data_IF_496536334977
#
_entry.id   IF_496536334977
#
_cell.length_a   1.000
_cell.length_b   1.000
_cell.length_c   1.000
_cell.angle_alpha   90.00
_cell.angle_beta   90.00
_cell.angle_gamma   90.00
#
_symmetry.space_group_name_H-M   'P 1'
#
loop_
_entity.id
_entity.type
_entity.pdbx_description
1 polymer ?
#
# COMPACT_ATOMS: atom_id res chain seq x y z
N UNK A 1 -30.69 24.58 -16.73
CA UNK A 1 -30.25 22.78 -16.97
C UNK A 1 -31.67 22.47 -16.54
N UNK A 2 -31.86 21.79 -17.95
CA UNK A 2 -32.94 20.52 -18.11
C UNK A 2 -32.51 19.63 -17.78
N UNK A 3 -33.63 18.72 -16.83
CA UNK A 3 -33.25 17.48 -16.45
C UNK A 3 -32.91 16.18 -17.08
N UNK A 4 -33.51 16.34 -18.41
CA UNK A 4 -33.51 15.04 -19.48
C UNK A 4 -31.96 15.05 -20.14
N UNK A 5 -31.17 16.09 -20.04
CA UNK A 5 -29.66 15.99 -20.67
C UNK A 5 -29.07 14.70 -19.96
N UNK A 6 -28.89 14.64 -18.51
CA UNK A 6 -28.57 13.96 -18.28
C UNK A 6 -28.51 12.47 -17.89
N UNK A 7 -29.74 11.40 -18.72
CA UNK A 7 -30.59 10.25 -18.92
C UNK A 7 -29.24 9.69 -19.59
N UNK A 8 -28.94 8.46 -18.30
CA UNK A 8 -27.92 7.51 -18.93
C UNK A 8 -28.97 6.31 -18.46
N UNK A 9 -28.57 5.30 -19.53
CA UNK A 9 -29.12 3.66 -19.80
C UNK A 9 -27.89 3.26 -18.80
N UNK A 10 -27.82 2.54 -17.90
CA UNK A 10 -27.02 2.06 -16.85
C UNK A 10 -27.54 0.14 -17.07
N UNK A 11 -28.19 -0.32 -17.96
CA UNK A 11 -28.46 -1.61 -17.56
C UNK A 11 -27.63 -2.29 -18.63
N UNK A 12 -26.86 -1.79 -20.30
CA UNK A 12 -26.33 -2.05 -20.78
C UNK A 12 -24.98 -2.26 -21.03
N UNK A 13 -24.02 -1.66 -20.56
CA UNK A 13 -22.51 -1.70 -21.05
C UNK A 13 -22.01 -2.25 -19.85
N UNK A 14 -20.79 -2.90 -20.29
CA UNK A 14 -19.55 -3.14 -19.67
C UNK A 14 -18.69 -2.31 -18.67
N UNK A 15 -18.58 -1.08 -18.93
CA UNK A 15 -18.71 -0.04 -18.30
C UNK A 15 -19.01 0.22 -16.72
N UNK A 16 -17.76 1.12 -15.87
CA UNK A 16 -18.33 1.18 -14.35
C UNK A 16 -19.32 2.10 -14.75
N UNK A 17 -20.26 2.63 -13.86
CA UNK A 17 -21.08 3.38 -13.85
C UNK A 17 -20.92 5.03 -13.77
N UNK A 18 -19.19 5.62 -12.91
CA UNK A 18 -18.88 6.26 -12.94
C UNK A 18 -18.63 6.86 -14.25
N UNK A 19 -17.90 5.82 -15.19
CA UNK A 19 -17.11 6.69 -16.28
C UNK A 19 -18.32 6.85 -17.20
N UNK A 20 -19.27 6.01 -17.47
CA UNK A 20 -20.73 6.26 -18.14
C UNK A 20 -21.06 7.62 -17.77
N UNK A 21 -21.28 8.13 -16.72
CA UNK A 21 -21.18 9.60 -16.02
C UNK A 21 -20.00 10.46 -17.06
N UNK A 22 -18.87 10.09 -16.58
CA UNK A 22 -17.94 11.10 -16.98
C UNK A 22 -17.84 11.14 -18.40
N UNK A 23 -18.29 10.20 -19.06
CA UNK A 23 -18.33 10.28 -20.68
C UNK A 23 -19.49 11.04 -21.17
N UNK A 24 -20.27 11.34 -20.70
CA UNK A 24 -21.86 11.87 -20.72
C UNK A 24 -21.56 12.96 -20.76
N UNK A 25 -21.34 13.40 -19.77
CA UNK A 25 -20.95 15.34 -19.04
C UNK A 25 -19.84 15.23 -19.95
N UNK A 26 -18.66 14.88 -20.36
CA UNK A 26 -17.84 15.19 -21.50
C UNK A 26 -18.60 15.52 -23.09
N UNK A 27 -19.39 14.66 -23.32
CA UNK A 27 -19.59 14.25 -24.36
C UNK A 27 -20.88 16.40 -24.77
N UNK A 28 -21.48 15.91 -23.35
CA UNK A 28 -22.44 17.51 -23.64
C UNK A 28 -21.33 18.92 -23.45
N UNK A 29 -19.84 18.92 -22.67
CA UNK A 29 -19.57 20.05 -22.86
C UNK A 29 -18.93 20.25 -24.72
N UNK A 30 -18.43 18.70 -24.76
CA UNK A 30 -18.05 18.95 -26.39
C UNK A 30 -18.89 19.36 -27.64
N UNK A 31 -19.95 19.24 -27.54
CA UNK A 31 -21.31 19.07 -28.30
C UNK A 31 -22.22 20.74 -27.63
N UNK A 32 -21.09 21.29 -26.70
CA UNK A 32 -21.73 23.02 -26.46
C UNK A 32 -23.25 22.90 -25.90
N UNK A 33 -23.53 21.87 -25.30
CA UNK A 33 -24.71 21.81 -24.77
C UNK A 33 -24.50 21.90 -22.75
N UNK A 34 -23.40 22.30 -22.28
CA UNK A 34 -22.62 22.67 -21.35
C UNK A 34 -21.96 23.85 -21.72
N UNK A 35 -22.05 25.10 -21.38
CA UNK A 35 -21.32 26.27 -21.61
C UNK A 35 -20.10 26.18 -20.62
N UNK A 36 -18.87 26.83 -21.46
CA UNK A 36 -17.65 27.48 -20.20
C UNK A 36 -18.42 28.43 -19.26
N UNK A 37 -17.83 28.06 -17.88
CA UNK A 37 -18.76 28.78 -16.20
C UNK A 37 -19.73 28.42 -16.40
N UNK A 38 -20.72 27.41 -16.70
CA UNK A 38 -22.14 26.66 -16.36
C UNK A 38 -21.57 26.00 -15.27
N UNK A 39 -22.23 26.14 -14.23
CA UNK A 39 -21.90 25.89 -12.86
C UNK A 39 -23.16 23.99 -13.08
N UNK A 40 -22.03 23.13 -12.95
CA UNK A 40 -23.24 21.96 -12.93
C UNK A 40 -24.03 21.76 -11.67
N UNK A 41 -25.03 20.99 -11.42
CA UNK A 41 -25.75 20.49 -10.09
C UNK A 41 -24.86 19.80 -9.21
N UNK A 42 -24.88 20.13 -8.28
CA UNK A 42 -23.87 19.37 -6.41
C UNK A 42 -24.28 18.02 -7.13
N UNK A 43 -23.16 17.30 -6.37
CA UNK A 43 -22.65 15.78 -5.99
C UNK A 43 -24.06 15.44 -5.48
N UNK A 44 -24.88 15.88 -4.71
CA UNK A 44 -26.70 15.52 -3.71
C UNK A 44 -27.16 15.77 -4.70
N UNK A 45 -27.52 16.35 -5.48
CA UNK A 45 -28.63 16.61 -6.71
C UNK A 45 -28.84 15.87 -7.69
N UNK A 46 -27.31 15.53 -8.27
CA UNK A 46 -27.25 14.79 -9.24
C UNK A 46 -27.42 13.45 -8.85
N UNK A 47 -27.19 12.88 -7.47
CA UNK A 47 -27.13 11.73 -6.90
C UNK A 47 -28.62 11.38 -6.98
N UNK A 48 -29.44 12.01 -6.20
CA UNK A 48 -30.66 11.96 -6.38
C UNK A 48 -31.60 11.98 -7.52
N UNK A 49 -31.28 12.64 -8.68
CA UNK A 49 -31.92 12.69 -10.38
C UNK A 49 -31.43 11.59 -10.66
N UNK A 50 -30.26 11.01 -10.65
CA UNK A 50 -30.33 9.99 -11.03
C UNK A 50 -30.36 8.62 -10.78
N UNK A 51 -30.83 8.90 -9.12
CA UNK A 51 -30.59 7.09 -8.60
C UNK A 51 -29.34 6.55 -8.10
N UNK A 52 -28.10 7.07 -8.06
CA UNK A 52 -27.24 5.99 -8.41
C UNK A 52 -26.26 6.71 -7.04
N UNK A 53 -24.99 6.22 -6.62
CA UNK A 53 -24.51 6.32 -5.24
C UNK A 53 -24.05 7.83 -5.52
N UNK A 54 -23.95 8.35 -4.47
CA UNK A 54 -23.20 9.68 -3.98
C UNK A 54 -21.34 9.77 -4.42
N UNK A 55 -20.99 8.56 -4.35
CA UNK A 55 -19.62 8.15 -4.32
C UNK A 55 -19.39 7.56 -6.60
N UNK A 56 -20.46 7.57 -6.84
CA UNK A 56 -20.40 7.37 -8.28
C UNK A 56 -20.59 8.89 -9.08
N UNK A 57 -21.10 9.58 -8.26
CA UNK A 57 -21.01 11.02 -8.78
C UNK A 57 -19.60 11.79 -8.42
N UNK A 58 -19.12 11.62 -7.29
CA UNK A 58 -17.96 12.26 -6.94
C UNK A 58 -16.50 11.62 -7.58
N UNK A 59 -16.59 10.20 -8.24
CA UNK A 59 -15.84 9.86 -8.69
C UNK A 59 -15.87 10.38 -10.22
N UNK A 60 -17.05 10.64 -11.04
CA UNK A 60 -16.85 11.45 -11.98
C UNK A 60 -16.45 12.43 -12.35
N UNK A 61 -17.27 13.45 -11.15
CA UNK A 61 -16.82 15.32 -11.01
C UNK A 61 -15.13 15.08 -10.82
N UNK A 62 -14.77 14.38 -9.80
CA UNK A 62 -12.77 14.31 -9.49
C UNK A 62 -12.27 13.99 -10.94
N UNK A 63 -12.72 12.93 -11.93
CA UNK A 63 -11.93 12.60 -13.03
C UNK A 63 -12.20 13.73 -14.53
N UNK A 64 -13.25 14.40 -14.26
CA UNK A 64 -13.26 15.54 -15.25
C UNK A 64 -12.82 16.80 -14.65
N UNK A 65 -12.70 16.97 -13.52
CA UNK A 65 -11.78 18.10 -13.09
C UNK A 65 -10.19 17.30 -13.03
N UNK A 66 -10.01 16.62 -13.14
CA UNK A 66 -8.68 15.64 -13.62
C UNK A 66 -8.23 15.98 -14.70
N UNK A 67 -9.17 15.97 -15.53
CA UNK A 67 -8.57 15.97 -16.94
C UNK A 67 -9.17 16.89 -17.87
N UNK A 68 -9.23 18.31 -17.13
CA UNK A 68 -9.56 19.75 -17.39
C UNK A 68 -10.92 19.86 -17.84
N UNK A 69 -11.64 19.42 -17.71
CA UNK A 69 -13.65 19.56 -18.36
C UNK A 69 -13.92 20.46 -17.07
N UNK A 70 -13.87 20.58 -15.54
CA UNK A 70 -14.34 21.15 -14.48
C UNK A 70 -13.31 22.02 -13.94
N UNK A 71 -13.63 22.96 -13.21
CA UNK A 71 -13.24 23.18 -11.97
C UNK A 71 -14.22 23.49 -10.88
N UNK A 72 -13.37 23.45 -9.40
CA UNK A 72 -13.70 23.41 -8.25
C UNK A 72 -14.18 24.79 -7.55
N UNK A 73 -15.20 25.53 -7.57
CA UNK A 73 -15.05 26.58 -6.32
C UNK A 73 -15.68 26.53 -5.03
N UNK A 74 -14.73 26.51 -4.15
CA UNK A 74 -14.96 26.29 -2.52
C UNK A 74 -15.91 27.20 -2.31
N UNK A 75 -17.17 26.01 -1.44
CA UNK A 75 -18.53 26.46 -1.32
C UNK A 75 -19.22 26.99 -2.37
N UNK A 76 -18.53 27.14 -3.41
CA UNK A 76 -19.70 27.71 -5.14
C UNK A 76 -19.95 26.37 -5.62
N UNK A 77 -19.21 25.34 -5.79
CA UNK A 77 -19.51 23.95 -6.54
C UNK A 77 -18.96 24.23 -7.82
N UNK A 78 -19.34 23.19 -8.65
CA UNK A 78 -18.00 22.73 -9.94
C UNK A 78 -18.75 23.62 -10.86
N UNK A 79 -17.77 23.83 -12.00
CA UNK A 79 -17.89 24.94 -13.13
C UNK A 79 -17.56 24.17 -14.70
N UNK A 80 -18.20 24.53 -15.45
CA UNK A 80 -17.39 23.92 -16.77
C UNK A 80 -16.51 24.44 -17.20
N UNK A 81 -14.96 24.19 -17.57
CA UNK A 81 -14.14 24.51 -18.48
C UNK A 81 -13.76 23.50 -19.88
N UNK A 82 -13.38 24.82 -20.72
CA UNK A 82 -13.40 24.82 -21.99
C UNK A 82 -12.25 24.48 -22.95
N UNK A 83 -11.01 23.90 -21.60
CA UNK A 83 -9.64 23.48 -22.27
C UNK A 83 -9.14 21.60 -22.04
N UNK A 84 -8.93 21.41 -23.35
CA UNK A 84 -7.93 20.23 -22.74
C UNK A 84 -6.51 20.23 -22.88
N UNK A 85 -5.95 20.91 -21.76
CA UNK A 85 -4.75 21.01 -21.18
C UNK A 85 -4.41 22.80 -21.36
N UNK A 86 -4.67 23.69 -20.04
CA UNK A 86 -3.73 24.50 -19.53
C UNK A 86 -4.14 24.65 -18.21
N UNK A 87 -3.24 24.85 -17.76
CA UNK A 87 -2.58 25.03 -16.47
C UNK A 87 -2.77 26.62 -16.08
N UNK A 88 -3.19 27.14 -14.79
CA UNK A 88 -3.57 28.36 -14.69
C UNK A 88 -2.34 29.59 -14.46
N UNK A 89 -1.86 30.38 -15.16
CA UNK A 89 -0.88 31.19 -15.26
C UNK A 89 -1.37 31.87 -14.30
N UNK A 90 -0.71 32.58 -13.13
CA UNK A 90 -1.18 34.00 -12.39
C UNK A 90 -0.23 34.89 -13.37
N UNK A 91 -1.02 36.32 -13.20
CA UNK A 91 -0.47 37.25 -13.95
C UNK A 91 0.42 38.14 -13.02
N UNK A 92 1.40 39.08 -13.46
CA UNK A 92 2.17 39.12 -12.85
C UNK A 92 1.88 41.07 -12.78
N UNK A 93 2.30 41.75 -11.42
CA UNK A 93 2.32 43.08 -11.05
C UNK A 93 3.75 43.53 -11.42
N UNK A 94 3.91 44.67 -11.54
CA UNK A 94 5.06 45.37 -11.78
C UNK A 94 5.73 45.82 -10.71
N UNK A 95 7.11 45.79 -10.29
CA UNK A 95 8.19 46.16 -9.51
C UNK A 95 8.05 48.03 -8.61
N UNK A 96 8.35 47.55 -7.79
CA UNK A 96 9.18 49.00 -7.60
C UNK A 96 10.02 48.55 -5.85
N UNK A 97 11.33 49.72 -6.14
CA UNK A 97 12.53 49.74 -5.40
C UNK A 97 13.59 48.80 -5.41
N UNK A 98 14.58 49.23 -5.53
CA UNK A 98 16.14 48.81 -5.40
C UNK A 98 16.46 48.71 -3.77
N UNK A 99 16.90 48.61 -2.59
CA UNK A 99 18.18 47.09 -2.73
C UNK A 99 17.28 46.17 -1.69
N UNK A 100 18.05 45.03 -1.16
CA UNK A 100 19.43 44.67 -1.49
C UNK A 100 19.59 42.92 -0.69
N UNK A 101 20.67 42.43 -0.47
CA UNK A 101 21.17 41.40 -0.22
C UNK A 101 20.45 40.54 1.50
N UNK A 102 19.47 39.56 1.27
CA UNK A 102 19.75 38.71 1.80
C UNK A 102 19.30 37.43 1.63
N UNK A 103 19.91 36.48 1.61
CA UNK A 103 19.23 34.88 0.43
C UNK A 103 18.90 33.75 1.16
N UNK A 104 17.13 34.33 1.52
CA UNK A 104 16.36 33.76 2.29
C UNK A 104 15.12 33.36 1.31
N UNK A 105 14.62 31.94 1.49
CA UNK A 105 13.73 31.51 0.94
C UNK A 105 12.12 31.49 1.40
N UNK A 106 11.15 31.94 0.90
CA UNK A 106 10.26 32.84 1.50
C UNK A 106 9.47 31.28 2.40
N UNK A 107 9.29 31.53 3.85
CA UNK A 107 8.47 30.67 4.68
C UNK A 107 7.24 30.53 4.00
N UNK A 108 6.91 29.26 4.46
CA UNK A 108 5.45 28.59 3.54
C UNK A 108 3.77 29.54 4.05
N UNK A 109 4.15 30.34 5.30
CA UNK A 109 3.22 31.37 5.78
C UNK A 109 3.06 32.41 4.45
N UNK A 110 4.43 32.95 3.76
CA UNK A 110 3.97 33.72 2.97
C UNK A 110 3.88 32.86 1.49
N UNK A 111 3.57 31.74 1.28
CA UNK A 111 3.17 31.16 0.08
C UNK A 111 1.70 30.71 0.65
N UNK A 112 1.41 30.61 1.44
CA UNK A 112 -0.19 30.50 1.92
C UNK A 112 -1.09 31.93 1.90
N UNK A 113 -0.16 32.78 2.56
CA UNK A 113 -0.85 34.04 2.57
C UNK A 113 -0.80 34.50 0.77
N UNK A 114 -0.42 34.19 -0.07
CA UNK A 114 -0.16 34.69 -1.71
C UNK A 114 -0.91 33.65 -2.40
N UNK A 115 -1.49 32.68 -1.23
CA UNK A 115 -3.13 31.41 -2.23
C UNK A 115 -4.14 32.58 -1.77
N UNK A 116 -4.33 32.66 -0.60
CA UNK A 116 -5.22 33.56 -0.28
C UNK A 116 -6.64 32.45 0.69
N UNK A 117 -5.98 31.28 0.93
CA UNK A 117 -6.58 30.87 2.08
C UNK A 117 -6.59 31.17 3.30
N UNK A 118 -7.50 31.72 3.85
CA UNK A 118 -7.46 32.29 5.17
C UNK A 118 -7.28 31.08 6.27
N UNK A 119 -6.24 30.86 7.11
CA UNK A 119 -6.21 29.94 8.36
C UNK A 119 -8.06 29.82 9.04
N UNK A 120 -8.31 28.07 8.96
CA UNK A 120 -9.42 28.24 9.62
C UNK A 120 -8.90 28.58 10.88
N UNK A 121 -10.25 29.18 11.97
CA UNK A 121 -9.98 29.49 13.36
C UNK A 121 -10.08 28.42 14.03
N UNK A 122 -8.74 27.33 14.56
CA UNK A 122 -9.21 26.26 15.49
C UNK A 122 -9.46 26.66 17.20
N UNK A 123 -10.31 27.68 17.19
CA UNK A 123 -11.25 27.98 18.36
C UNK A 123 -11.82 26.62 18.63
N UNK A 124 -12.20 25.66 20.02
CA UNK A 124 -12.47 25.13 20.63
C UNK A 124 -14.31 25.07 20.33
N UNK A 125 -14.62 24.06 19.14
CA UNK A 125 -16.19 24.45 18.96
C UNK A 125 -17.10 23.97 20.25
N UNK A 126 -17.98 24.54 20.66
CA UNK A 126 -19.05 23.85 22.16
C UNK A 126 -19.58 22.65 21.20
N UNK A 127 -19.67 22.01 22.31
CA UNK A 127 -20.38 20.03 22.33
C UNK A 127 -21.86 20.51 22.19
N UNK A 128 -22.25 20.08 20.91
CA UNK A 128 -23.53 19.97 20.16
C UNK A 128 -23.69 18.36 20.80
N UNK A 129 -24.27 17.77 21.17
CA UNK A 129 -24.97 16.38 21.47
C UNK A 129 -25.41 15.59 19.98
N UNK A 130 -24.97 14.55 20.08
CA UNK A 130 -25.35 13.74 18.93
C UNK A 130 -26.39 13.13 19.10
N UNK A 131 -27.71 12.85 18.01
CA UNK A 131 -28.75 12.16 18.36
C UNK A 131 -28.62 10.70 18.02
N UNK A 132 -29.14 10.06 19.19
CA UNK A 132 -28.72 8.46 19.08
C UNK A 132 -30.13 7.74 18.87
N UNK A 133 -29.72 6.95 17.29
CA UNK A 133 -30.00 6.53 16.52
C UNK A 133 -30.20 5.28 17.02
N UNK A 134 -31.35 5.16 17.45
CA UNK A 134 -32.11 3.11 17.95
C UNK A 134 -31.68 2.69 16.27
N UNK A 135 -31.44 1.33 16.65
CA UNK A 135 -31.81 0.52 15.30
C UNK A 135 -33.25 -0.58 16.04
N UNK A 136 -33.93 -0.92 15.14
CA UNK A 136 -35.04 -1.66 15.35
C UNK A 136 -34.85 -3.37 14.76
N UNK A 137 -34.22 -4.37 15.03
CA UNK A 137 -34.09 -5.52 14.90
C UNK A 137 -35.45 -6.26 14.74
N UNK A 138 -35.47 -6.95 13.70
CA UNK A 138 -36.69 -7.36 12.92
C UNK A 138 -36.73 -9.05 13.40
N UNK A 139 -37.70 -9.87 14.01
CA UNK A 139 -38.19 -10.52 13.94
C UNK A 139 -37.13 -11.79 15.06
N UNK A 140 -38.13 -12.73 16.06
CA UNK A 140 -38.15 -14.07 16.53
C UNK A 140 -37.31 -14.17 17.34
N UNK A 141 -37.62 -14.70 18.42
CA UNK A 141 -37.78 -16.07 19.43
C UNK A 141 -36.75 -15.47 20.54
N UNK A 142 -37.95 -15.88 21.85
CA UNK A 142 -37.76 -15.97 23.16
C UNK A 142 -36.95 -15.36 24.13
N UNK A 143 -37.87 -14.96 25.25
CA UNK A 143 -37.04 -14.11 26.72
C UNK A 143 -36.23 -15.26 27.08
N UNK A 144 -34.64 -14.65 27.56
CA UNK A 144 -34.26 -15.20 28.84
C UNK A 144 -33.30 -14.44 29.43
N UNK A 145 -34.25 -13.22 30.80
CA UNK A 145 -33.37 -12.30 31.21
C UNK A 145 -32.93 -12.47 32.61
N UNK A 146 -31.76 -12.95 31.75
CA UNK A 146 -30.62 -12.85 33.08
C UNK A 146 -28.25 -12.59 32.57
N UNK A 147 -29.13 -11.18 31.64
CA UNK A 147 -27.43 -10.62 31.82
C UNK A 147 -27.29 -9.38 32.63
N UNK A 148 -26.38 -8.98 33.36
CA UNK A 148 -26.09 -7.94 34.18
C UNK A 148 -25.43 -6.59 33.25
N UNK A 149 -26.28 -5.75 33.44
CA UNK A 149 -25.47 -4.26 32.14
C UNK A 149 -23.85 -4.28 33.00
N UNK A 150 -22.82 -4.80 32.16
CA UNK A 150 -21.56 -4.75 32.66
C UNK A 150 -21.35 -2.99 32.33
N UNK A 151 -20.97 -2.35 33.30
CA UNK A 151 -20.73 -0.96 33.94
C UNK A 151 -19.32 -0.48 32.29
N UNK A 152 -20.19 -0.02 31.45
CA UNK A 152 -19.00 1.16 30.47
C UNK A 152 -18.40 1.86 30.89
N UNK A 153 -17.15 1.69 31.25
CA UNK A 153 -16.35 2.42 31.97
C UNK A 153 -15.83 3.54 30.50
N UNK A 154 -16.62 4.56 30.72
CA UNK A 154 -15.48 5.90 30.20
C UNK A 154 -14.76 5.48 30.31
N UNK A 155 -13.70 5.82 28.82
CA UNK A 155 -12.21 5.97 28.99
C UNK A 155 -11.57 7.44 28.71
N UNK A 156 -10.66 8.23 29.42
CA UNK A 156 -10.25 9.15 28.75
C UNK A 156 -9.79 9.12 27.69
N UNK A 157 -9.46 10.11 27.03
CA UNK A 157 -8.90 10.76 25.83
C UNK A 157 -7.33 10.37 25.52
N UNK A 158 -6.95 9.08 26.00
CA UNK A 158 -5.48 9.02 25.54
C UNK A 158 -5.97 9.06 23.73
N UNK A 159 -5.16 9.81 23.49
CA UNK A 159 -5.16 9.62 21.86
C UNK A 159 -3.73 8.47 21.21
N UNK A 160 -4.44 7.58 20.76
CA UNK A 160 -3.77 6.26 20.25
C UNK A 160 -2.37 6.90 19.79
N UNK A 161 -0.75 6.56 19.99
CA UNK A 161 -0.22 7.45 19.76
C UNK A 161 0.68 7.85 18.32
N UNK A 162 0.62 6.40 17.53
CA UNK A 162 0.49 7.30 16.23
C UNK A 162 -0.48 8.63 15.59
N UNK A 163 -1.67 8.81 15.96
CA UNK A 163 -2.12 10.02 15.68
C UNK A 163 -1.83 11.09 16.43
N UNK A 164 -0.91 11.56 17.88
CA UNK A 164 -0.13 12.15 17.92
C UNK A 164 0.83 12.34 16.88
N UNK A 165 2.04 10.97 16.68
CA UNK A 165 2.45 11.40 15.29
C UNK A 165 2.22 12.22 14.28
N UNK A 166 1.58 11.69 13.82
CA UNK A 166 0.42 12.03 12.13
C UNK A 166 0.71 14.13 12.83
N UNK A 167 -0.43 14.36 14.19
CA UNK A 167 -0.30 15.77 14.00
C UNK A 167 0.93 16.57 14.43
N UNK A 168 1.96 16.21 15.17
CA UNK A 168 3.68 16.65 15.21
C UNK A 168 3.89 16.53 13.59
N UNK A 169 3.82 15.56 12.28
CA UNK A 169 4.02 15.60 11.51
C UNK A 169 3.88 16.85 10.19
N UNK A 170 2.39 17.22 10.72
CA UNK A 170 1.37 17.76 10.09
C UNK A 170 2.08 19.30 10.04
N UNK A 171 2.67 19.72 11.98
CA UNK A 171 2.98 20.87 12.31
C UNK A 171 4.11 21.45 11.47
N UNK A 172 4.78 20.14 11.16
CA UNK A 172 6.22 20.82 10.53
C UNK A 172 6.36 20.98 8.44
N UNK A 173 7.03 22.26 8.68
CA UNK A 173 6.84 22.73 7.38
C UNK A 173 7.57 22.42 6.42
N UNK A 174 8.71 21.30 6.55
CA UNK A 174 9.39 20.89 5.03
C UNK A 174 9.02 19.42 5.26
N UNK A 175 8.28 18.76 4.27
CA UNK A 175 8.13 17.50 3.99
C UNK A 175 8.45 17.27 2.38
N UNK A 176 9.57 17.93 2.29
CA UNK A 176 10.03 17.37 0.72
C UNK A 176 11.56 16.43 0.88
N UNK A 177 11.03 14.97 0.77
CA UNK A 177 11.77 14.14 0.72
C UNK A 177 12.37 13.86 -0.59
N UNK A 178 13.30 13.34 -1.14
CA UNK A 178 13.21 12.41 -2.58
C UNK A 178 12.38 11.48 -2.81
N UNK A 179 11.99 10.94 -3.96
CA UNK A 179 11.01 9.58 -3.90
C UNK A 179 12.51 8.35 -3.86
N UNK A 180 11.34 7.28 -3.36
CA UNK A 180 11.92 6.10 -3.56
C UNK A 180 11.36 4.56 -3.07
N UNK A 181 11.79 3.52 -4.31
CA UNK A 181 10.86 2.47 -4.09
C UNK A 181 10.95 1.41 -3.20
N UNK A 182 12.28 1.90 -2.10
CA UNK A 182 12.06 1.21 -1.04
C UNK A 182 11.52 1.97 0.06
N UNK A 183 10.77 3.32 0.20
CA UNK A 183 10.49 3.56 1.18
C UNK A 183 11.49 4.81 2.27
N UNK A 184 11.10 5.41 3.16
CA UNK A 184 12.11 6.56 3.68
C UNK A 184 12.71 5.83 4.62
N UNK A 185 13.90 6.15 4.70
CA UNK A 185 15.02 6.08 5.18
C UNK A 185 15.00 5.79 6.53
N UNK A 186 14.55 6.96 7.04
CA UNK A 186 14.26 6.94 8.54
C UNK A 186 13.06 5.71 9.13
N UNK A 187 12.51 5.52 8.65
CA UNK A 187 11.31 4.46 8.56
C UNK A 187 11.50 3.06 8.36
N UNK A 188 12.96 2.93 7.57
CA UNK A 188 13.49 1.86 6.97
C UNK A 188 14.66 1.30 8.50
N UNK A 189 15.35 2.68 8.86
CA UNK A 189 16.08 2.53 10.28
C UNK A 189 14.94 1.75 11.01
N UNK A 190 14.03 2.71 11.91
CA UNK A 190 13.53 1.48 13.18
C UNK A 190 13.18 0.52 12.27
N UNK A 191 12.42 0.25 11.36
CA UNK A 191 11.81 -0.93 11.04
C UNK A 191 13.17 -2.06 11.55
N UNK A 192 14.52 -2.16 10.65
CA UNK A 192 15.68 -2.55 11.00
C UNK A 192 16.04 -2.75 12.93
N UNK A 193 15.75 -2.12 12.96
CA UNK A 193 15.72 -1.24 14.67
C UNK A 193 14.87 -2.59 15.62
N UNK A 194 13.69 -2.85 15.10
CA UNK A 194 12.53 -3.29 15.29
C UNK A 194 12.37 -4.58 15.21
N UNK A 195 13.01 -5.33 13.75
CA UNK A 195 13.21 -6.66 13.70
C UNK A 195 14.41 -7.58 14.48
N UNK A 196 15.49 -6.49 14.68
CA UNK A 196 16.54 -6.77 15.22
C UNK A 196 16.20 -7.16 16.86
N UNK A 197 15.39 -6.26 17.18
CA UNK A 197 14.87 -6.45 18.70
C UNK A 197 14.18 -7.49 19.09
N UNK A 198 12.90 -7.21 18.39
CA UNK A 198 11.77 -8.28 18.55
C UNK A 198 12.03 -9.78 17.88
N UNK A 199 12.40 -9.94 17.28
CA UNK A 199 12.68 -11.48 16.34
C UNK A 199 14.03 -12.14 16.00
N UNK A 200 15.25 -10.72 16.68
CA UNK A 200 16.56 -11.39 15.95
C UNK A 200 16.97 -11.08 15.06
N UNK A 201 16.02 -10.63 13.88
CA UNK A 201 16.25 -10.78 12.51
C UNK A 201 17.99 -9.34 12.06
N UNK A 202 18.80 -9.83 11.54
CA UNK A 202 19.97 -9.03 11.60
C UNK A 202 19.78 -8.66 9.78
N UNK A 203 19.23 -7.19 9.65
CA UNK A 203 19.16 -6.72 8.35
C UNK A 203 19.47 -5.14 8.63
N UNK A 204 20.38 -4.84 7.42
CA UNK A 204 20.66 -3.35 6.83
C UNK A 204 19.06 -2.61 6.80
N UNK A 205 18.92 -1.45 7.00
CA UNK A 205 17.83 -0.84 6.42
C UNK A 205 18.16 -0.27 4.59
N UNK A 206 19.46 -0.62 4.22
CA UNK A 206 18.93 -0.92 2.26
C UNK A 206 18.02 -2.19 1.56
N UNK A 207 17.91 -3.37 3.07
CA UNK A 207 17.54 -4.33 2.94
C UNK A 207 15.93 -4.16 2.92
N UNK A 208 15.86 -3.50 3.21
CA UNK A 208 13.98 -3.34 3.59
C UNK A 208 13.25 -2.61 2.66
N UNK A 209 12.07 -2.83 1.87
CA UNK A 209 11.67 -2.26 1.27
C UNK A 209 9.97 -2.18 1.92
N UNK A 210 8.87 -0.84 1.70
CA UNK A 210 8.14 -0.76 2.62
C UNK A 210 6.85 -0.58 1.56
N UNK A 211 5.81 -0.64 1.72
CA UNK A 211 4.25 -0.50 1.33
C UNK A 211 3.35 -0.93 1.74
N UNK A 212 2.11 -0.57 1.42
CA UNK A 212 0.25 -0.72 1.53
C UNK A 212 0.32 -2.26 2.16
N UNK A 213 0.96 -3.30 1.72
CA UNK A 213 0.53 -4.40 1.99
C UNK A 213 1.44 -5.61 1.44
N UNK A 214 1.59 -6.76 2.55
CA UNK A 214 2.52 -7.42 2.35
C UNK A 214 2.38 -8.26 1.18
N UNK A 215 1.13 -8.52 0.34
CA UNK A 215 0.48 -9.49 -0.68
C UNK A 215 1.19 -8.44 -2.22
N UNK A 216 1.42 -6.72 -2.06
CA UNK A 216 1.96 -5.90 -3.21
C UNK A 216 3.40 -6.20 -2.98
N UNK A 217 3.77 -5.80 -1.90
CA UNK A 217 5.33 -6.67 -1.91
C UNK A 217 6.13 -7.94 -2.04
N UNK A 218 5.02 -9.09 -1.89
CA UNK A 218 5.59 -10.08 -2.73
C UNK A 218 5.27 -9.95 -4.38
N UNK A 219 4.39 -9.38 -4.75
CA UNK A 219 3.99 -9.50 -5.93
C UNK A 219 4.98 -8.03 -6.54
N UNK A 220 5.54 -7.32 -5.81
CA UNK A 220 6.27 -6.49 -6.61
C UNK A 220 8.32 -7.11 -6.73
N UNK A 221 8.12 -8.12 -5.63
CA UNK A 221 9.39 -8.76 -5.35
C UNK A 221 9.46 -9.64 -7.03
N UNK A 222 8.44 -10.52 -6.52
CA UNK A 222 8.26 -11.22 -8.00
C UNK A 222 8.11 -10.90 -9.51
N UNK A 223 8.38 -9.40 -9.73
CA UNK A 223 8.51 -8.64 -11.05
C UNK A 223 10.01 -8.46 -11.34
N UNK A 224 10.76 -8.35 -10.63
CA UNK A 224 12.17 -8.02 -10.75
C UNK A 224 12.75 -8.48 -11.93
N UNK A 225 13.63 -7.62 -12.84
CA UNK A 225 14.10 -8.32 -14.10
C UNK A 225 15.16 -9.40 -13.93
N UNK A 226 15.83 -9.47 -13.05
CA UNK A 226 16.85 -10.81 -12.68
C UNK A 226 15.87 -12.15 -12.35
N UNK A 227 14.53 -11.87 -12.06
CA UNK A 227 13.50 -12.99 -12.05
C UNK A 227 13.36 -13.78 -13.43
N UNK A 228 13.31 -12.31 -14.21
CA UNK A 228 12.43 -12.68 -15.22
C UNK A 228 13.19 -13.07 -16.95
N UNK A 229 14.62 -13.23 -16.60
CA UNK A 229 15.21 -13.41 -17.61
C UNK A 229 16.33 -14.76 -17.52
N UNK A 230 16.81 -15.68 -18.09
CA UNK A 230 17.95 -16.94 -17.93
C UNK A 230 18.86 -16.38 -17.92
N UNK A 231 19.14 -15.18 -18.94
CA UNK A 231 20.47 -14.82 -20.23
C UNK A 231 21.17 -13.72 -19.21
N UNK A 232 22.12 -14.32 -18.06
CA UNK A 232 23.25 -13.85 -17.52
C UNK A 232 23.81 -14.30 -16.50
N UNK A 233 25.24 -15.01 -16.70
CA UNK A 233 26.19 -15.92 -16.47
C UNK A 233 26.82 -15.38 -14.81
N UNK A 234 26.87 -14.13 -14.65
CA UNK A 234 27.24 -13.47 -13.53
C UNK A 234 26.08 -12.85 -12.50
N UNK A 235 26.19 -13.11 -11.98
CA UNK A 235 25.87 -11.84 -10.20
C UNK A 235 24.35 -12.12 -10.09
N UNK A 236 23.90 -12.42 -9.03
CA UNK A 236 22.29 -12.22 -8.81
C UNK A 236 21.32 -13.73 -8.53
N UNK A 237 21.22 -13.48 -7.19
CA UNK A 237 20.27 -14.31 -6.53
C UNK A 237 19.15 -14.58 -6.54
N UNK A 238 18.87 -14.56 -7.77
CA UNK A 238 16.89 -14.57 -7.76
C UNK A 238 15.92 -15.28 -7.53
N UNK A 239 15.04 -14.73 -7.11
CA UNK A 239 14.09 -15.82 -6.50
C UNK A 239 13.22 -16.53 -7.34
N UNK A 240 12.81 -16.45 -8.82
CA UNK A 240 12.48 -16.92 -9.78
C UNK A 240 13.19 -17.32 -10.40
N UNK A 241 14.73 -17.79 -10.44
CA UNK A 241 15.69 -17.82 -11.52
C UNK A 241 16.05 -19.23 -12.15
N UNK A 242 15.26 -18.94 -13.18
CA UNK A 242 15.81 -20.18 -14.84
C UNK A 242 16.98 -20.60 -14.45
N UNK A 243 17.23 -22.24 -14.00
CA UNK A 243 18.19 -22.91 -13.54
C UNK A 243 18.59 -23.75 -14.83
N UNK A 244 19.88 -23.90 -15.56
CA UNK A 244 20.10 -24.47 -16.07
C UNK A 244 21.16 -25.97 -15.58
N UNK A 245 20.79 -27.32 -15.75
CA UNK A 245 21.23 -28.26 -16.12
C UNK A 245 22.14 -29.10 -17.35
N UNK A 246 23.67 -30.07 -17.30
CA UNK A 246 23.77 -30.52 -17.99
C UNK A 246 23.30 -32.03 -17.56
N UNK A 247 22.65 -32.16 -18.42
CA UNK A 247 22.42 -33.67 -18.90
C UNK A 247 22.06 -34.21 -20.62
N UNK A 248 23.52 -35.55 -20.07
CA UNK A 248 23.83 -36.21 -21.31
C UNK A 248 24.04 -35.51 -22.77
N UNK A 249 24.83 -34.49 -22.75
CA UNK A 249 25.74 -33.50 -23.15
C UNK A 249 24.73 -32.28 -23.41
N UNK A 250 23.15 -32.31 -23.39
CA UNK A 250 22.23 -31.67 -23.52
C UNK A 250 22.11 -30.58 -22.24
N UNK A 251 21.91 -29.15 -22.62
CA UNK A 251 21.15 -28.17 -21.19
C UNK A 251 19.69 -28.01 -20.94
N UNK A 252 19.10 -28.67 -20.18
CA UNK A 252 18.19 -28.58 -19.95
C UNK A 252 17.76 -27.15 -18.87
N UNK A 253 16.74 -26.84 -19.09
CA UNK A 253 16.20 -25.27 -18.53
C UNK A 253 15.14 -25.78 -17.22
N UNK A 254 15.48 -25.84 -16.13
CA UNK A 254 14.43 -25.40 -15.01
C UNK A 254 13.67 -24.62 -14.97
N UNK A 255 12.52 -24.86 -15.15
CA UNK A 255 10.94 -23.45 -14.76
C UNK A 255 11.13 -23.71 -13.38
N UNK A 256 10.62 -22.20 -13.13
CA UNK A 256 10.43 -21.48 -11.86
C UNK A 256 9.45 -22.62 -10.87
N UNK A 257 9.38 -23.04 -9.63
CA UNK A 257 8.68 -23.69 -9.22
C UNK A 257 8.39 -23.02 -7.67
N UNK A 258 7.24 -23.04 -7.51
CA UNK A 258 6.65 -22.72 -5.72
C UNK A 258 6.20 -23.71 -4.80
N UNK A 259 7.03 -24.27 -4.25
CA UNK A 259 6.20 -25.65 -3.05
C UNK A 259 5.23 -24.49 -1.94
N UNK A 260 4.31 -24.86 -1.85
CA UNK A 260 3.24 -24.22 -0.92
C UNK A 260 2.76 -25.39 0.29
N UNK A 261 2.59 -24.88 1.01
CA UNK A 261 2.07 -25.98 2.06
C UNK A 261 0.58 -25.80 2.14
N UNK A 262 -0.15 -27.08 2.23
CA UNK A 262 -2.04 -27.23 1.73
C UNK A 262 -2.61 -26.17 2.05
N UNK A 263 -2.53 -25.23 3.72
CA UNK A 263 -3.26 -24.28 3.86
C UNK A 263 -3.16 -22.53 3.80
N UNK A 264 -2.03 -22.50 2.71
CA UNK A 264 -1.15 -21.62 2.37
C UNK A 264 -2.33 -20.83 1.49
N UNK A 265 -2.48 -19.31 1.76
CA UNK A 265 -3.82 -18.64 1.51
C UNK A 265 -3.68 -18.11 0.06
N UNK A 266 -5.05 -18.69 -0.17
CA UNK A 266 -5.73 -18.46 -2.26
C UNK A 266 -4.90 -17.51 -2.96
N UNK A 267 -4.70 -15.76 -2.23
CA UNK A 267 -4.22 -14.77 -2.50
C UNK A 267 -3.38 -14.89 -2.86
N UNK A 268 -2.00 -15.60 -1.78
CA UNK A 268 -0.27 -15.80 -2.33
C UNK A 268 -0.29 -16.71 -3.37
N UNK A 269 -1.36 -17.97 -3.52
CA UNK A 269 -1.74 -18.88 -4.64
C UNK A 269 -1.88 -18.32 -5.96
N UNK A 270 -2.79 -17.19 -5.93
CA UNK A 270 -2.91 -16.61 -7.22
C UNK A 270 -2.18 -15.40 -8.13
N UNK A 271 -1.23 -15.10 -6.94
CA UNK A 271 0.38 -13.96 -7.22
C UNK A 271 0.74 -14.91 -8.55
N UNK A 272 1.40 -15.97 -7.48
CA UNK A 272 2.20 -16.91 -8.63
C UNK A 272 1.38 -17.62 -9.72
N UNK A 273 0.20 -18.07 -9.72
CA UNK A 273 -0.34 -18.49 -10.63
C UNK A 273 -0.69 -17.31 -11.94
N UNK A 274 -0.55 -15.98 -11.46
CA UNK A 274 -0.48 -15.08 -12.31
C UNK A 274 0.77 -15.01 -13.52
N UNK A 275 1.37 -15.23 -12.73
CA UNK A 275 3.36 -15.54 -13.42
C UNK A 275 3.32 -16.68 -14.69
N UNK A 276 2.17 -17.47 -14.59
CA UNK A 276 2.65 -18.89 -14.64
C UNK A 276 3.40 -19.79 -14.23
N UNK A 277 4.03 -19.47 -13.11
CA UNK A 277 4.88 -20.26 -11.89
C UNK A 277 4.32 -21.41 -11.83
N UNK A 278 4.06 -22.85 -11.99
CA UNK A 278 4.02 -23.58 -11.22
C UNK A 278 4.17 -24.22 -9.48
N UNK A 279 3.03 -24.88 -8.98
CA UNK A 279 3.23 -24.89 -7.62
C UNK A 279 3.51 -26.37 -7.23
N UNK A 280 3.89 -26.54 -6.34
CA UNK A 280 4.19 -28.05 -5.42
C UNK A 280 3.09 -28.07 -4.15
N UNK A 281 2.36 -28.43 -4.55
CA UNK A 281 1.54 -28.88 -3.11
C UNK A 281 2.43 -29.95 -2.11
N UNK A 282 2.98 -29.54 -1.02
CA UNK A 282 3.52 -30.15 -0.08
C UNK A 282 1.86 -30.93 0.97
N UNK A 283 2.48 -31.98 1.00
CA UNK A 283 1.11 -33.12 1.74
C UNK A 283 1.26 -33.14 2.96
N UNK A 284 3.02 -33.73 2.88
CA UNK A 284 3.45 -34.64 4.18
C UNK A 284 2.93 -33.76 5.37
N UNK A 285 3.11 -34.39 6.76
CA UNK A 285 3.07 -33.57 8.14
C UNK A 285 4.49 -33.05 8.71
N UNK A 286 5.41 -33.86 8.63
CA UNK A 286 6.76 -33.20 8.68
C UNK A 286 7.39 -32.14 8.07
N UNK A 287 8.52 -31.12 8.49
CA UNK A 287 9.03 -30.44 7.91
C UNK A 287 10.37 -31.48 6.86
N UNK A 288 10.71 -32.28 7.10
CA UNK A 288 11.68 -32.84 6.23
C UNK A 288 11.11 -33.57 4.79
N UNK A 289 10.05 -34.35 4.99
CA UNK A 289 9.19 -35.03 4.30
C UNK A 289 8.69 -33.92 3.08
N UNK A 290 8.33 -32.52 3.59
CA UNK A 290 8.41 -31.37 2.64
C UNK A 290 8.94 -31.26 1.92
N UNK A 291 10.66 -30.77 2.50
CA UNK A 291 11.61 -30.73 2.08
C UNK A 291 11.89 -31.78 0.79
N UNK A 292 11.79 -32.73 1.24
CA UNK A 292 11.54 -33.81 -0.23
C UNK A 292 11.01 -34.05 -1.38
N UNK A 293 9.70 -33.16 -0.53
CA UNK A 293 8.61 -33.56 -1.93
C UNK A 293 8.75 -31.75 -2.58
N UNK A 294 9.46 -30.97 -2.17
CA UNK A 294 9.70 -29.81 -2.92
C UNK A 294 10.98 -30.00 -3.67
N UNK A 295 12.31 -31.16 -3.24
CA UNK A 295 13.08 -31.17 -3.73
C UNK A 295 12.31 -32.30 -5.21
N UNK A 296 11.86 -33.06 -5.06
CA UNK A 296 11.17 -34.29 -5.69
C UNK A 296 10.59 -33.55 -7.36
N UNK A 297 9.32 -32.23 -6.55
CA UNK A 297 8.96 -31.55 -7.15
C UNK A 297 9.83 -30.49 -8.40
N UNK A 298 10.89 -30.75 -7.57
CA UNK A 298 12.03 -29.65 -8.88
C UNK A 298 11.78 -27.91 -8.25
N UNK A 299 11.34 -27.57 -6.83
CA UNK A 299 11.01 -26.57 -6.30
C UNK A 299 12.35 -25.68 -6.37
N UNK A 300 12.08 -24.52 -6.71
CA UNK A 300 12.84 -23.27 -6.68
C UNK A 300 12.86 -22.19 -5.66
N UNK A 301 11.24 -22.03 -5.24
CA UNK A 301 11.18 -21.37 -4.02
C UNK A 301 10.43 -22.31 -2.80
N UNK A 302 10.82 -22.33 -1.92
CA UNK A 302 9.80 -22.62 -0.60
C UNK A 302 9.35 -21.59 -0.33
N UNK A 303 7.92 -21.66 0.13
CA UNK A 303 7.10 -20.82 0.77
C UNK A 303 6.59 -21.21 1.67
N UNK A 304 7.05 -20.45 3.18
CA UNK A 304 6.51 -20.87 4.73
C UNK A 304 5.77 -19.90 5.41
N UNK A 305 5.51 -20.03 6.35
CA UNK A 305 5.11 -19.39 8.08
C UNK A 305 5.77 -19.94 8.94
N UNK A 306 6.14 -18.73 9.77
CA UNK A 306 6.97 -19.32 11.12
C UNK A 306 5.94 -20.43 11.78
N UNK A 307 4.88 -20.14 11.80
CA UNK A 307 3.60 -21.21 12.44
C UNK A 307 3.84 -22.57 11.86
N UNK A 308 4.22 -22.66 10.63
CA UNK A 308 3.89 -23.82 9.64
C UNK A 308 5.20 -24.84 10.20
N UNK A 309 6.13 -24.70 10.84
CA UNK A 309 7.85 -24.97 10.73
C UNK A 309 8.58 -25.40 12.08
N UNK A 310 8.80 -26.23 13.06
CA UNK A 310 9.23 -26.11 13.87
C UNK A 310 10.89 -25.39 14.18
N UNK A 311 11.14 -24.82 15.02
CA UNK A 311 12.66 -24.19 15.14
C UNK A 311 13.76 -25.17 14.77
N UNK A 312 13.23 -26.09 15.45
CA UNK A 312 14.21 -27.51 15.29
C UNK A 312 14.60 -27.82 14.05
N UNK A 313 14.23 -27.41 13.15
CA UNK A 313 14.33 -27.64 11.46
C UNK A 313 14.38 -26.75 10.47
N UNK A 314 14.66 -25.53 11.11
CA UNK A 314 15.22 -24.42 10.43
C UNK A 314 16.63 -24.76 9.59
N UNK A 315 17.57 -25.17 10.19
CA UNK A 315 18.64 -25.49 9.70
C UNK A 315 18.71 -26.27 8.33
N UNK A 316 17.59 -27.29 8.51
CA UNK A 316 17.30 -28.32 6.69
C UNK A 316 16.96 -27.53 6.00
N UNK A 317 15.70 -26.48 5.61
CA UNK A 317 15.09 -25.57 4.86
C UNK A 317 16.18 -24.71 4.72
N UNK A 318 17.31 -24.06 5.37
CA UNK A 318 18.70 -23.20 5.19
C UNK A 318 19.64 -23.97 4.37
N UNK A 319 19.56 -25.48 4.56
CA UNK A 319 20.13 -26.34 3.85
C UNK A 319 20.28 -26.85 2.97
N UNK A 320 18.75 -26.36 2.54
CA UNK A 320 17.73 -26.83 1.06
C UNK A 320 17.59 -25.69 0.06
N UNK A 321 17.88 -24.09 1.12
CA UNK A 321 18.24 -23.30 0.04
C UNK A 321 19.50 -23.06 -0.54
N UNK A 322 20.48 -23.30 0.60
CA UNK A 322 22.28 -22.92 -0.25
C UNK A 322 22.01 -24.18 -0.50
N UNK A 323 21.82 -25.24 -1.27
CA UNK A 323 22.15 -26.82 -2.11
C UNK A 323 21.74 -26.57 -3.31
N UNK A 324 21.24 -24.81 -4.11
CA UNK A 324 21.27 -24.94 -5.30
C UNK A 324 21.37 -23.04 -5.43
N UNK A 325 21.71 -22.94 -6.07
CA UNK A 325 22.08 -20.65 -5.82
C UNK A 325 21.35 -20.34 -6.86
N UNK A 326 20.23 -21.05 -6.68
CA UNK A 326 18.36 -21.10 -7.74
C UNK A 326 17.74 -21.30 -6.78
N UNK A 327 17.90 -21.01 -5.80
CA UNK A 327 16.81 -21.48 -4.37
C UNK A 327 16.70 -20.69 -3.64
N UNK A 328 15.40 -20.16 -3.07
CA UNK A 328 15.62 -19.55 -2.14
C UNK A 328 13.96 -19.58 -1.33
N UNK A 329 14.11 -19.19 0.04
CA UNK A 329 12.62 -19.78 1.04
C UNK A 329 12.01 -18.07 0.61
N UNK A 330 10.59 -18.11 1.23
CA UNK A 330 9.95 -16.76 1.20
C UNK A 330 9.66 -17.31 2.57
N UNK A 331 9.54 -16.63 3.94
CA UNK A 331 9.25 -16.49 4.51
C UNK A 331 7.86 -15.45 5.17
N UNK A 332 6.50 -15.46 4.84
CA UNK A 332 5.25 -14.51 4.87
C UNK A 332 4.86 -14.62 6.47
N UNK A 333 5.11 -13.84 7.11
CA UNK A 333 4.32 -13.73 8.69
C UNK A 333 3.77 -12.12 9.06
N UNK A 334 2.71 -12.24 9.86
CA UNK A 334 2.28 -11.27 10.50
C UNK A 334 3.08 -11.13 11.82
N UNK A 335 3.31 -9.32 11.69
CA UNK A 335 4.04 -9.18 12.93
C UNK A 335 2.92 -8.77 14.34
N UNK A 336 2.57 -10.39 14.81
CA UNK A 336 1.72 -10.35 15.85
C UNK A 336 2.46 -10.30 17.45
N UNK A 337 3.05 -9.04 17.67
CA UNK A 337 3.61 -8.93 19.47
C UNK A 337 3.59 -10.07 20.14
N UNK A 338 2.63 -10.67 20.03
CA UNK A 338 2.75 -12.27 20.75
C UNK A 338 3.55 -12.89 20.22
N UNK A 339 3.53 -13.49 19.09
CA UNK A 339 4.15 -14.57 18.21
C UNK A 339 5.60 -14.56 18.56
N UNK A 340 5.51 -16.19 20.02
CA UNK A 340 6.98 -16.44 20.41
C UNK A 340 7.51 -17.39 19.36
N UNK A 341 7.60 -16.85 18.30
CA UNK A 341 8.29 -18.46 17.14
C UNK A 341 9.86 -17.68 16.80
N UNK A 342 10.12 -18.46 16.51
CA UNK A 342 11.59 -17.86 16.07
C UNK A 342 11.81 -18.01 14.56
N UNK A 343 11.48 -16.82 13.69
CA UNK A 343 11.70 -16.38 12.13
C UNK A 343 12.51 -17.30 11.39
N UNK A 344 12.58 -17.82 10.56
CA UNK A 344 13.34 -18.55 9.63
C UNK A 344 14.67 -17.69 9.46
N UNK A 345 14.34 -15.87 8.87
CA UNK A 345 14.86 -15.07 8.71
C UNK A 345 16.25 -14.89 9.75
N UNK A 346 15.96 -15.12 11.28
CA UNK A 346 16.72 -15.07 12.10
C UNK A 346 18.39 -15.34 12.46
N UNK A 347 18.20 -16.88 11.10
CA UNK A 347 19.19 -17.69 11.31
C UNK A 347 19.36 -17.63 9.75
N UNK A 348 19.32 -16.85 9.08
CA UNK A 348 19.65 -16.64 7.57
C UNK A 348 20.78 -16.39 6.98
N UNK A 349 22.09 -16.63 7.82
CA UNK A 349 23.36 -15.97 7.76
C UNK A 349 23.76 -15.92 6.05
N UNK A 350 23.32 -16.72 5.28
CA UNK A 350 24.23 -16.34 3.46
C UNK A 350 23.10 -16.00 2.68
N UNK A 351 21.78 -14.82 3.41
CA UNK A 351 20.87 -14.03 2.67
C UNK A 351 20.13 -14.85 1.71
N UNK A 352 19.92 -16.35 1.91
CA UNK A 352 18.69 -16.80 1.19
C UNK A 352 17.63 -16.99 1.25
N UNK A 353 17.03 -16.56 2.31
CA UNK A 353 15.48 -16.26 3.06
C UNK A 353 14.94 -14.16 2.32
N UNK A 354 13.73 -14.53 1.83
CA UNK A 354 12.93 -13.12 2.05
C UNK A 354 11.97 -13.47 3.23
N UNK A 355 11.88 -12.35 3.65
CA UNK A 355 11.11 -11.77 5.20
C UNK A 355 9.70 -10.63 4.53
N UNK A 356 8.98 -11.37 4.80
CA UNK A 356 7.76 -10.54 4.50
C UNK A 356 6.98 -10.23 5.17
N UNK A 357 7.20 -9.06 6.36
CA UNK A 357 6.21 -8.47 7.32
C UNK A 357 5.10 -7.66 7.02
N UNK A 358 4.19 -7.93 8.33
CA UNK A 358 2.89 -6.91 8.51
C UNK A 358 3.41 -5.36 9.46
N UNK A 359 3.60 -4.43 9.42
CA UNK A 359 3.78 -3.10 10.71
C UNK A 359 2.65 -3.05 11.18
N UNK A 360 2.53 -2.74 12.39
CA UNK A 360 1.25 -2.34 13.37
C UNK A 360 -0.26 -2.72 13.34
N UNK A 361 -0.02 -4.06 13.34
CA UNK A 361 -1.31 -4.84 12.78
C UNK A 361 -2.65 -4.02 13.92
N UNK A 362 -2.15 -3.49 15.02
CA UNK A 362 -2.64 -2.75 16.26
C UNK A 362 -3.75 -1.81 15.34
N UNK A 363 -3.38 -1.21 14.35
CA UNK A 363 -3.32 0.39 14.14
C UNK A 363 -4.34 0.04 13.09
N UNK A 364 -4.94 1.73 12.34
CA UNK A 364 -6.04 0.90 11.16
C UNK A 364 -5.11 2.13 9.64
N UNK A 365 -4.14 1.77 10.10
CA UNK A 365 -2.73 2.32 8.69
C UNK A 365 -2.57 0.58 8.11
N UNK A 366 -2.55 0.00 7.08
CA UNK A 366 -2.19 -1.25 6.92
C UNK A 366 -1.18 -0.72 6.25
N UNK A 367 0.20 -0.78 6.31
CA UNK A 367 1.38 -0.97 6.17
C UNK A 367 2.68 -2.57 6.71
N UNK A 368 3.09 -2.38 5.79
CA UNK A 368 3.92 -3.77 5.44
C UNK A 368 5.59 -3.51 5.13
N UNK A 369 6.14 -4.10 5.25
CA UNK A 369 7.75 -4.19 4.52
C UNK A 369 8.02 -5.86 4.43
N UNK A 370 9.72 -5.97 3.89
CA UNK A 370 10.16 -7.07 3.24
C UNK A 370 11.23 -6.88 3.59
N UNK A 371 12.16 -7.88 3.66
CA UNK A 371 13.64 -7.67 3.97
C UNK A 371 14.13 -8.52 2.65
N UNK A 372 14.79 -7.96 1.78
CA UNK A 372 15.21 -8.51 0.16
C UNK A 372 17.17 -8.99 0.40
N UNK A 373 17.19 -10.04 0.21
CA UNK A 373 18.78 -10.26 -0.37
C UNK A 373 19.22 -9.22 -0.58
N UNK A 374 20.61 -8.84 0.21
CA UNK A 374 21.62 -7.91 -0.79
C UNK A 374 21.74 -7.42 -2.03
N UNK A 375 21.23 -8.76 -2.68
CA UNK A 375 22.17 -8.87 -4.21
C UNK A 375 21.08 -8.19 -5.08
N UNK A 376 19.80 -8.78 -4.68
CA UNK A 376 18.70 -8.57 -5.34
C UNK A 376 17.83 -6.41 -5.16
N UNK A 377 18.37 -5.98 -4.01
CA UNK A 377 18.35 -4.90 -3.58
C UNK A 377 18.81 -4.42 -5.28
N UNK A 378 19.94 -4.26 -5.33
CA UNK A 378 20.26 -3.47 -6.76
C UNK A 378 19.42 -3.51 -7.82
N UNK A 379 19.01 -4.85 -8.29
CA UNK A 379 17.92 -5.36 -9.51
C UNK A 379 16.52 -4.71 -9.05
N UNK A 380 15.98 -4.45 -7.76
CA UNK A 380 14.83 -3.92 -7.58
C UNK A 380 14.88 -2.16 -7.46
N UNK A 381 15.96 -1.30 -7.12
CA UNK A 381 16.22 -0.49 -7.11
C UNK A 381 16.12 -0.20 -8.73
N UNK A 382 17.20 -0.69 -9.83
CA UNK A 382 17.07 -0.88 -11.24
C UNK A 382 15.44 -0.75 -11.72
N UNK A 383 14.81 -1.81 -11.16
CA UNK A 383 13.68 -2.03 -11.89
C UNK A 383 12.36 -1.09 -11.27
N UNK A 384 12.58 -0.51 -10.36
CA UNK A 384 11.87 0.50 -9.75
C UNK A 384 12.23 1.91 -9.37
N UNK A 385 13.22 2.48 -9.94
CA UNK A 385 13.92 3.95 -9.81
C UNK A 385 12.96 4.89 -9.66
N UNK A 386 11.64 4.59 -10.99
CA UNK A 386 10.67 5.41 -11.45
C UNK A 386 9.60 5.73 -10.58
N UNK A 387 9.72 4.97 -9.40
CA UNK A 387 8.40 4.28 -8.51
C UNK A 387 8.26 5.36 -6.92
N UNK A 388 7.69 5.44 -6.55
CA UNK A 388 7.41 5.60 -5.44
C UNK A 388 6.76 4.71 -4.43
N UNK A 389 7.26 4.63 -3.36
CA UNK A 389 6.56 3.83 -2.16
C UNK A 389 5.48 3.78 -1.53
N UNK A 390 4.69 2.91 -1.81
CA UNK A 390 2.92 2.69 -1.76
C UNK A 390 2.37 2.85 -0.86
N UNK A 391 3.26 3.30 0.40
CA UNK A 391 3.07 3.60 1.54
C UNK A 391 2.62 5.16 1.89
N UNK A 392 1.91 5.90 1.69
CA UNK A 392 1.90 7.53 1.86
C UNK A 392 2.77 7.87 2.71
N UNK A 393 3.71 8.82 2.00
CA UNK A 393 5.21 9.36 2.93
C UNK A 393 4.43 9.94 4.41
N UNK A 394 3.79 10.53 4.93
CA UNK A 394 2.81 11.24 5.91
C UNK A 394 2.81 9.55 6.85
N UNK A 395 2.09 8.49 6.28
CA UNK A 395 2.11 7.36 6.98
C UNK A 395 3.41 6.76 7.46
N UNK A 396 4.23 6.86 6.69
CA UNK A 396 5.58 6.61 6.57
C UNK A 396 6.72 7.22 7.74
N UNK A 397 6.03 8.41 8.03
CA UNK A 397 6.85 9.56 9.04
C UNK A 397 5.94 8.96 10.12
N UNK A 398 4.48 9.13 10.11
CA UNK A 398 3.99 8.52 11.63
C UNK A 398 4.42 7.55 12.07
N UNK A 399 4.62 6.22 11.59
CA UNK A 399 5.19 5.05 12.08
C UNK A 399 6.45 5.22 12.60
N UNK A 400 7.24 5.57 11.97
CA UNK A 400 8.51 5.94 12.09
C UNK A 400 8.36 6.70 13.38
N UNK A 401 8.19 7.86 13.71
CA UNK A 401 7.55 8.38 15.20
C UNK A 401 6.94 7.34 16.49
N UNK A 402 6.41 6.58 15.70
CA UNK A 402 5.92 5.91 16.66
C UNK A 402 6.98 4.39 16.68
N UNK A 403 7.42 3.82 16.29
CA UNK A 403 8.79 2.51 16.69
C UNK A 403 9.54 3.12 17.30
N UNK A 404 10.37 4.15 16.77
CA UNK A 404 11.12 4.92 17.28
C UNK A 404 11.01 5.50 18.87
N UNK A 405 9.72 5.42 19.45
CA UNK A 405 9.16 6.28 20.62
C UNK A 405 9.06 4.66 21.72
N UNK A 406 9.21 3.53 21.00
CA UNK A 406 9.20 2.14 21.51
C UNK A 406 7.83 2.13 21.58
N UNK A 407 6.98 2.35 20.72
CA UNK A 407 5.29 2.08 20.98
C UNK A 407 5.02 0.71 19.92
N UNK A 408 5.22 0.67 19.29
CA UNK A 408 5.31 -0.49 18.61
C UNK A 408 5.73 -1.67 19.10
N UNK A 409 5.47 -2.26 20.62
CA UNK A 409 5.39 -3.78 21.63
C UNK A 409 4.33 -3.51 21.90
N UNK A 410 3.14 -3.11 21.39
CA UNK A 410 1.88 -3.06 21.31
C UNK A 410 0.50 -3.65 20.43
#
# INVERSE_FOLDING_TARGET
MNSELFIIDFESSKSKRYYQLYERITRLIKDGSLSEGEKLPSIRVLSEKLGISKNTVTKSYSLLETNGFLHSEDKKGYFVTHSEKSAPKKSPSKPRGKDDSDDSVPTVEAILRMRGNSIPDFSPAEEQEKPVIRIEDAATGEHNPKENPVPVKTQDDTEHPLLHSFRKILSAHSLIFPPSPFGLSSLRKEISSLVSRQFSISTEPEQIIVGNSQLHLLWMTLQIRSLSSPCRKSDGMGLLRLASQLTDGSVQTIQPRVAFNGDCPSAVKKIFSSKNIPSVTLTASDLPSKISQASDGQATVFFTRSSEHPSAYSSQLLSWSKSRSYRSVIEFDDLAPSSRETRLKSKDIDDTVIYIGRLCPSTPVEAAFAVLPKDICADYQQHYDMLDCTLPLLNQLAIADFIGKGSADV
#
